data_IF_270350312177
#
_entry.id   IF_270350312177
#
_cell.length_a   1.000
_cell.length_b   1.000
_cell.length_c   1.000
_cell.angle_alpha   90.00
_cell.angle_beta   90.00
_cell.angle_gamma   90.00
#
_symmetry.space_group_name_H-M   'P 1'
#
loop_
_entity.id
_entity.type
_entity.pdbx_description
1 polymer ?
#
# COMPACT_ATOMS: atom_id res chain seq x y z
N UNK A 1 4.46 -3.41 -5.58
CA UNK A 1 4.22 -4.27 -4.31
C UNK A 1 4.49 -3.62 -3.28
N UNK A 2 4.46 -4.71 -2.01
CA UNK A 2 4.06 -4.09 -1.01
C UNK A 2 5.07 -5.39 -0.06
N UNK A 3 5.75 -4.93 0.58
CA UNK A 3 6.77 -6.28 1.48
C UNK A 3 6.57 -5.65 2.78
N UNK A 4 7.60 -6.58 3.58
CA UNK A 4 7.45 -6.26 5.27
C UNK A 4 7.54 -5.33 5.44
N UNK A 5 7.23 -3.70 5.94
CA UNK A 5 7.66 -2.32 6.14
C UNK A 5 8.30 -1.51 5.51
N UNK A 6 8.24 -2.22 3.84
CA UNK A 6 8.92 -1.83 2.71
C UNK A 6 7.68 -1.80 1.21
N UNK A 7 7.67 -0.89 0.45
CA UNK A 7 7.50 -1.15 -0.45
C UNK A 7 8.95 -1.64 -2.11
N UNK A 8 8.31 -2.07 -2.97
CA UNK A 8 9.16 -2.70 -4.04
C UNK A 8 9.72 -1.15 -5.27
N UNK A 9 10.99 -1.52 -5.34
CA UNK A 9 11.34 -0.41 -5.79
C UNK A 9 11.07 0.25 -7.30
N UNK A 10 11.32 1.50 -7.78
CA UNK A 10 10.60 1.91 -8.86
C UNK A 10 11.65 2.92 -9.59
N UNK A 11 12.83 2.22 -8.92
CA UNK A 11 13.81 3.05 -9.99
C UNK A 11 14.12 2.20 -11.21
N UNK A 12 13.31 1.32 -11.59
CA UNK A 12 13.57 0.98 -13.26
C UNK A 12 12.47 1.83 -14.10
N UNK A 13 12.96 2.26 -15.58
CA UNK A 13 12.53 2.55 -16.60
C UNK A 13 10.82 2.49 -17.00
N UNK A 14 9.96 2.25 -15.94
CA UNK A 14 8.44 2.59 -16.23
C UNK A 14 7.96 2.38 -14.85
N UNK A 15 8.95 2.69 -13.52
CA UNK A 15 8.68 2.38 -12.51
C UNK A 15 8.20 3.85 -11.74
N UNK A 16 6.87 4.10 -10.87
CA UNK A 16 6.30 5.50 -10.57
C UNK A 16 5.94 5.33 -9.20
N UNK A 17 6.91 5.93 -8.19
CA UNK A 17 6.97 6.18 -6.70
C UNK A 17 5.55 6.14 -6.45
N UNK A 18 4.62 7.09 -7.08
CA UNK A 18 3.35 8.41 -6.57
C UNK A 18 2.16 7.02 -7.09
N UNK A 19 2.63 6.33 -8.58
CA UNK A 19 1.35 5.34 -8.37
C UNK A 19 1.49 4.48 -7.64
N UNK A 20 2.67 3.98 -7.29
CA UNK A 20 2.71 2.61 -6.47
C UNK A 20 1.99 2.93 -4.97
N UNK A 21 2.70 3.97 -4.47
CA UNK A 21 1.90 4.32 -3.19
C UNK A 21 0.16 4.24 -3.30
N UNK A 22 -0.21 5.05 -4.07
CA UNK A 22 -1.62 5.75 -4.33
C UNK A 22 -2.42 4.17 -4.59
N UNK A 23 -2.14 2.95 -4.91
CA UNK A 23 -2.21 1.31 -5.50
C UNK A 23 -1.91 0.57 -4.64
N UNK A 24 -0.75 0.87 -4.21
CA UNK A 24 -0.98 -0.11 -2.25
C UNK A 24 -2.40 0.73 -1.38
N UNK A 25 -2.68 2.07 -1.09
CA UNK A 25 -3.43 2.49 -0.54
C UNK A 25 -4.54 1.80 -0.94
N UNK A 26 -5.28 2.83 -2.25
CA UNK A 26 -6.71 2.72 -2.96
C UNK A 26 -7.29 0.82 -3.35
N UNK A 27 -5.58 -0.19 -2.88
CA UNK A 27 -6.00 -1.56 -3.55
C UNK A 27 -6.43 -2.38 -2.40
N UNK A 28 -4.76 -2.20 -1.77
CA UNK A 28 -4.56 -3.24 -0.74
C UNK A 28 -4.97 -2.93 0.25
N UNK A 29 -5.15 -1.35 0.80
CA UNK A 29 -5.60 -0.89 2.22
C UNK A 29 -7.41 -1.11 2.21
N UNK A 30 -7.49 -1.37 1.08
CA UNK A 30 -9.40 -1.60 1.18
C UNK A 30 -9.90 -2.91 1.77
N UNK A 31 -8.63 -3.68 1.83
CA UNK A 31 -8.97 -5.32 2.10
C UNK A 31 -9.17 -5.20 3.62
N UNK A 32 -9.51 -6.02 4.45
CA UNK A 32 -9.36 -6.03 6.01
C UNK A 32 -8.07 -6.36 6.23
N UNK A 33 -8.39 -5.84 7.96
CA UNK A 33 -6.46 -5.77 8.49
C UNK A 33 -6.26 -7.12 8.65
N UNK A 34 -6.92 -8.30 9.10
CA UNK A 34 -6.81 -9.49 9.22
C UNK A 34 -6.39 -10.15 7.87
N UNK A 35 -6.54 -9.89 6.19
CA UNK A 35 -5.43 -10.26 5.07
C UNK A 35 -4.24 -10.49 5.51
N UNK A 36 -3.38 -11.59 4.96
CA UNK A 36 -2.36 -11.24 5.10
C UNK A 36 -1.92 -10.98 3.80
N UNK A 37 -0.45 -10.91 3.66
CA UNK A 37 -0.01 -10.17 2.60
C UNK A 37 1.38 -11.10 2.40
N UNK A 38 1.32 -12.36 1.35
CA UNK A 38 2.35 -12.93 1.12
C UNK A 38 3.32 -12.34 -0.26
N UNK A 39 4.28 -12.27 0.37
CA UNK A 39 5.48 -11.46 -0.72
C UNK A 39 6.24 -12.76 -1.27
N UNK A 40 6.17 -12.97 -2.25
CA UNK A 40 7.35 -13.58 -3.16
C UNK A 40 9.03 -13.61 -2.58
N UNK A 41 9.33 -12.88 -1.86
CA UNK A 41 10.48 -12.71 -1.63
C UNK A 41 10.35 -11.71 -0.06
N UNK A 42 10.89 -12.52 1.42
CA UNK A 42 10.65 -11.61 2.70
C UNK A 42 9.85 -12.02 3.43
N UNK A 43 10.04 -11.38 4.35
CA UNK A 43 8.66 -12.08 5.61
C UNK A 43 7.32 -11.26 5.09
N UNK A 44 6.44 -12.99 5.14
CA UNK A 44 4.87 -12.36 5.33
C UNK A 44 4.56 -11.47 6.46
N UNK A 45 3.45 -10.43 5.98
CA UNK A 45 2.98 -9.31 6.57
C UNK A 45 1.35 -9.77 6.51
N UNK A 46 0.63 -8.55 7.11
CA UNK A 46 -0.95 -8.55 6.70
C UNK A 46 -1.00 -6.85 6.82
N UNK A 47 -2.37 -6.62 6.12
CA UNK A 47 -2.63 -5.37 5.69
C UNK A 47 -2.72 -4.73 6.94
N UNK A 48 -3.33 -5.17 8.14
CA UNK A 48 -3.04 -4.57 9.49
C UNK A 48 -1.56 -3.64 10.30
N UNK A 49 -0.87 -4.91 9.92
CA UNK A 49 0.75 -4.69 10.02
C UNK A 49 0.87 -3.27 9.11
N UNK A 50 0.92 -3.45 7.72
CA UNK A 50 1.22 -2.34 7.30
C UNK A 50 0.79 -0.77 7.31
N UNK A 51 -0.42 -0.96 7.58
CA UNK A 51 -0.92 0.27 7.91
C UNK A 51 -0.57 1.01 9.27
N UNK A 52 -0.13 -0.14 10.31
CA UNK A 52 0.49 1.00 11.04
C UNK A 52 1.86 1.43 10.99
N UNK A 53 2.77 0.68 10.61
CA UNK A 53 3.98 -0.02 10.86
C UNK A 53 4.68 0.68 9.29
N UNK A 54 3.99 0.37 8.49
CA UNK A 54 4.91 0.88 7.33
C UNK A 54 5.06 2.47 6.59
N UNK A 55 6.45 2.80 6.89
CA UNK A 55 6.50 3.91 6.62
C UNK A 55 5.79 5.08 5.08
N UNK A 56 5.48 3.92 3.98
CA UNK A 56 4.73 4.27 3.12
C UNK A 56 3.20 4.71 3.32
N UNK A 57 2.76 4.19 4.31
CA UNK A 57 1.34 4.11 4.73
C UNK A 57 0.71 5.29 5.17
N UNK A 58 1.63 6.21 5.75
CA UNK A 58 0.74 7.26 6.38
C UNK A 58 1.34 8.96 5.52
N UNK A 59 1.92 8.89 4.48
CA UNK A 59 2.40 9.94 3.61
C UNK A 59 1.22 10.14 2.56
N UNK A 60 0.02 11.23 3.41
CA UNK A 60 -0.96 11.34 2.42
C UNK A 60 -0.94 12.77 1.52
N UNK A 61 -1.18 12.38 0.00
CA UNK A 61 -1.62 13.83 -0.34
C UNK A 61 -3.52 13.62 0.14
N UNK A 62 -4.05 14.83 0.31
CA UNK A 62 -4.96 14.96 1.11
C UNK A 62 -6.50 14.99 -0.84
N UNK A 63 -7.03 13.68 -0.98
CA UNK A 63 -7.81 13.70 -1.95
C UNK A 63 -7.98 12.32 -2.07
N UNK A 64 -9.31 11.04 -2.39
CA UNK A 64 -10.37 12.02 -2.55
C UNK A 64 -11.58 11.02 -1.75
N UNK A 65 -12.56 11.86 -1.18
CA UNK A 65 -13.41 11.40 -0.02
C UNK A 65 -14.67 11.55 -1.82
N UNK A 66 -14.55 10.41 -2.31
CA UNK A 66 -15.79 10.60 -3.51
C UNK A 66 -17.16 10.02 -2.56
N UNK A 67 -17.69 10.98 -2.26
CA UNK A 67 -19.20 10.65 -1.92
C UNK A 67 -19.99 10.46 -2.75
N UNK A 68 -20.44 9.36 -2.93
CA UNK A 68 -21.53 8.54 -3.81
C UNK A 68 -22.61 9.19 -3.01
N UNK A 69 -23.00 10.52 -3.23
CA UNK A 69 -24.60 10.59 -3.08
C UNK A 69 -25.49 10.02 -3.73
N UNK A 70 -26.65 9.35 -3.47
CA UNK A 70 -27.54 9.10 -4.54
C UNK A 70 -28.61 9.68 -5.16
#
# INVERSE_FOLDING_TARGET
MLFYETIGRTDFPRGNHADLINNIRNKLFAFPETVQVVAGHGRMTSIGHEKRHNPFSNRLPKVFRRHHLH
#
